data_IF_592428195499
#
_entry.id   IF_592428195499
#
_cell.length_a   1.000
_cell.length_b   1.000
_cell.length_c   1.000
_cell.angle_alpha   90.00
_cell.angle_beta   90.00
_cell.angle_gamma   90.00
#
_symmetry.space_group_name_H-M   'P 1'
#
loop_
_entity.id
_entity.type
_entity.pdbx_description
1 polymer ?
#
# COMPACT_ATOMS: atom_id res chain seq x y z
N UNK A 1 36.49 1.30 3.91
CA UNK A 1 36.80 -0.14 3.58
C UNK A 1 35.61 -0.67 3.35
N UNK A 2 35.91 -1.11 1.98
CA UNK A 2 34.59 -2.24 1.62
C UNK A 2 35.14 -3.48 2.07
N UNK A 3 34.42 -4.10 2.74
CA UNK A 3 35.07 -5.73 2.57
C UNK A 3 34.49 -6.72 2.11
N UNK A 4 35.15 -7.55 1.26
CA UNK A 4 34.32 -8.20 0.67
C UNK A 4 34.16 -9.18 1.48
N UNK A 5 32.87 -9.54 1.61
CA UNK A 5 32.34 -10.62 2.62
C UNK A 5 31.76 -12.14 1.27
N UNK A 6 32.95 -12.94 1.62
CA UNK A 6 32.96 -14.77 1.10
C UNK A 6 31.62 -15.39 1.71
N UNK A 7 31.22 -14.77 2.00
CA UNK A 7 29.32 -15.58 2.61
C UNK A 7 28.22 -14.76 1.85
N UNK A 8 28.15 -13.66 1.18
CA UNK A 8 27.75 -13.18 0.67
C UNK A 8 28.32 -12.19 -0.70
N UNK A 9 27.84 -12.82 -2.18
CA UNK A 9 29.15 -12.68 -2.83
C UNK A 9 28.96 -11.03 -3.70
N UNK A 10 28.70 -9.48 -2.86
CA UNK A 10 28.55 -8.23 -3.07
C UNK A 10 29.42 -7.58 -2.72
N UNK A 11 29.32 -6.39 -3.04
CA UNK A 11 30.31 -5.12 -2.61
C UNK A 11 28.70 -4.57 -1.33
N UNK A 12 29.23 -4.34 -0.43
CA UNK A 12 28.48 -3.83 1.12
C UNK A 12 28.47 -2.62 1.09
N UNK A 13 27.90 -1.79 1.12
CA UNK A 13 27.86 -0.34 1.71
C UNK A 13 26.89 -0.04 2.52
N UNK A 14 27.38 0.59 3.73
CA UNK A 14 26.25 1.34 4.50
C UNK A 14 25.65 2.21 4.25
N UNK A 15 24.47 1.43 4.20
CA UNK A 15 22.57 1.78 4.26
C UNK A 15 22.65 2.41 5.64
N UNK A 16 22.47 3.89 5.55
CA UNK A 16 22.05 4.60 6.90
C UNK A 16 20.54 4.60 6.52
N UNK A 17 19.62 4.32 7.96
CA UNK A 17 18.52 4.38 8.21
C UNK A 17 18.03 5.52 7.66
N UNK A 18 18.24 7.04 7.43
CA UNK A 18 18.10 8.18 6.72
C UNK A 18 17.60 7.79 5.46
N UNK A 19 15.72 7.98 5.12
CA UNK A 19 15.89 8.00 3.54
C UNK A 19 15.29 6.37 3.49
N UNK A 20 14.73 5.73 4.25
CA UNK A 20 14.62 4.60 3.68
C UNK A 20 13.25 4.48 4.02
N UNK A 21 12.09 5.22 4.94
CA UNK A 21 11.16 5.28 5.14
C UNK A 21 10.81 6.81 5.66
N UNK A 22 10.29 7.76 5.14
CA UNK A 22 9.71 9.03 5.08
C UNK A 22 8.82 9.11 6.07
N UNK A 23 9.07 10.47 7.23
CA UNK A 23 8.00 10.44 7.82
C UNK A 23 8.14 9.32 9.21
N UNK A 24 9.05 8.90 9.10
CA UNK A 24 9.06 7.67 10.16
C UNK A 24 10.51 7.79 11.03
N UNK A 25 10.51 7.50 12.48
CA UNK A 25 11.87 7.34 12.75
C UNK A 25 11.98 5.62 12.73
N UNK A 26 13.47 5.75 12.42
CA UNK A 26 13.91 3.96 12.18
C UNK A 26 15.27 3.92 13.31
N UNK A 27 15.12 2.69 13.88
CA UNK A 27 15.84 2.38 14.90
C UNK A 27 16.69 1.31 14.97
N UNK A 28 18.16 1.13 15.07
CA UNK A 28 18.72 -0.20 15.08
C UNK A 28 19.93 0.23 13.85
N UNK A 29 21.06 -0.86 13.61
CA UNK A 29 21.94 -0.67 12.81
C UNK A 29 21.51 -0.69 11.53
N UNK A 30 22.28 0.30 10.84
CA UNK A 30 22.57 0.61 9.27
C UNK A 30 21.85 -0.45 8.93
N UNK A 31 21.83 -0.84 7.81
CA UNK A 31 21.43 -2.11 6.99
C UNK A 31 22.84 -1.97 6.26
N UNK A 32 23.07 -2.95 5.42
CA UNK A 32 24.34 -3.43 4.56
C UNK A 32 23.22 -3.55 3.37
N UNK A 33 24.25 -2.64 2.50
CA UNK A 33 23.69 -2.62 0.76
C UNK A 33 24.44 -3.90 0.22
N UNK A 34 23.75 -4.34 -0.42
CA UNK A 34 24.31 -5.61 -1.57
C UNK A 34 23.96 -5.08 -2.97
N UNK A 35 25.30 -5.01 -3.57
CA UNK A 35 24.82 -5.24 -5.25
C UNK A 35 24.58 -7.69 -5.75
N UNK A 36 23.47 -7.97 -6.21
CA UNK A 36 23.72 -9.37 -6.19
C UNK A 36 22.12 -9.38 -7.41
N UNK A 37 21.98 -10.77 -7.93
CA UNK A 37 20.83 -11.22 -8.56
C UNK A 37 19.53 -10.82 -8.30
N UNK A 38 18.74 -10.17 -8.43
CA UNK A 38 17.45 -10.13 -8.06
C UNK A 38 16.71 -11.52 -8.71
N UNK A 39 15.99 -11.98 -8.11
CA UNK A 39 14.83 -12.96 -7.97
C UNK A 39 13.41 -12.70 -7.62
N UNK A 40 12.61 -12.13 -8.19
CA UNK A 40 11.09 -11.91 -7.68
C UNK A 40 10.03 -12.96 -7.47
N UNK A 41 10.91 -14.15 -6.87
CA UNK A 41 10.24 -15.63 -6.26
C UNK A 41 10.79 -15.92 -4.88
N UNK A 42 10.10 -14.98 -4.04
CA UNK A 42 10.13 -15.23 -2.42
C UNK A 42 11.65 -14.95 -1.57
N UNK A 43 11.76 -13.66 -1.53
CA UNK A 43 13.17 -13.03 -0.49
C UNK A 43 12.35 -13.57 0.60
N UNK A 44 12.94 -14.04 1.71
CA UNK A 44 12.74 -13.91 2.96
C UNK A 44 13.67 -12.87 3.48
N UNK A 45 13.74 -12.03 4.23
CA UNK A 45 14.15 -10.78 5.10
C UNK A 45 14.48 -10.91 6.49
N UNK A 46 15.23 -11.76 6.83
CA UNK A 46 15.60 -11.04 8.35
C UNK A 46 16.03 -9.27 8.78
N UNK A 47 14.98 -9.32 9.19
CA UNK A 47 15.45 -7.71 9.55
C UNK A 47 15.63 -7.55 11.04
N UNK A 48 16.67 -6.72 10.95
CA UNK A 48 16.76 -6.30 12.53
C UNK A 48 16.61 -4.91 12.80
N UNK A 49 15.94 -4.27 11.72
CA UNK A 49 15.49 -2.64 11.99
C UNK A 49 13.94 -2.44 12.45
N UNK A 50 14.42 -1.51 12.39
CA UNK A 50 12.38 -1.27 13.66
C UNK A 50 12.29 -0.12 13.48
N UNK A 51 10.77 0.27 13.48
CA UNK A 51 10.46 1.64 13.51
C UNK A 51 10.24 1.95 14.84
N UNK A 52 10.73 3.45 15.68
CA UNK A 52 10.67 4.17 16.58
C UNK A 52 9.28 4.67 16.37
N UNK A 53 8.43 4.46 17.70
CA UNK A 53 7.31 5.12 17.74
C UNK A 53 7.64 6.25 18.89
N UNK A 54 6.58 7.52 18.56
CA UNK A 54 7.24 9.01 19.69
C UNK A 54 7.22 8.33 21.59
N UNK A 55 6.37 7.20 21.87
CA UNK A 55 6.59 6.92 23.35
C UNK A 55 7.58 5.84 22.89
N UNK A 56 8.10 5.69 22.62
CA UNK A 56 9.77 5.08 22.71
C UNK A 56 9.44 3.54 22.09
N UNK A 57 7.96 2.99 21.98
CA UNK A 57 8.04 1.67 21.48
C UNK A 57 8.68 1.11 20.04
N UNK A 58 9.14 0.13 19.51
CA UNK A 58 9.68 -0.16 18.09
C UNK A 58 9.35 -0.95 17.89
N UNK A 59 8.85 -1.70 16.82
CA UNK A 59 8.31 -2.22 15.87
C UNK A 59 9.51 -2.75 14.47
N UNK A 60 9.22 -4.47 14.35
CA UNK A 60 10.12 -4.47 13.13
C UNK A 60 9.53 -4.09 12.39
N UNK A 61 9.80 -3.97 10.86
CA UNK A 61 9.25 -3.51 9.84
C UNK A 61 9.66 -4.83 8.50
N UNK A 62 8.71 -5.51 8.34
CA UNK A 62 8.65 -6.68 7.28
C UNK A 62 9.09 -6.52 5.92
N UNK A 63 8.74 -5.21 5.51
CA UNK A 63 9.25 -5.04 4.05
C UNK A 63 10.25 -4.24 3.96
N UNK A 64 11.22 -4.76 2.70
CA UNK A 64 12.48 -4.20 2.42
C UNK A 64 11.70 -3.57 1.10
N UNK A 65 12.09 -2.50 1.09
CA UNK A 65 11.80 -1.06 -0.41
C UNK A 65 12.96 -1.91 -1.48
N UNK A 66 11.62 -1.75 -2.34
CA UNK A 66 12.18 -1.77 -3.43
C UNK A 66 11.99 -0.28 -4.52
N UNK A 67 13.67 0.06 -4.62
CA UNK A 67 13.80 1.00 -4.88
C UNK A 67 13.38 0.92 -6.65
N UNK A 68 12.83 1.71 -7.36
CA UNK A 68 12.14 2.08 -8.80
C UNK A 68 12.54 2.54 -9.55
N UNK A 69 13.51 2.82 -9.58
CA UNK A 69 14.43 4.19 -10.74
C UNK A 69 14.83 5.29 -9.84
N UNK A 70 15.34 6.18 -10.43
CA UNK A 70 15.70 7.56 -10.22
C UNK A 70 15.66 8.55 -11.41
N UNK A 71 15.45 9.87 -10.75
CA UNK A 71 15.43 11.18 -11.98
C UNK A 71 16.71 11.23 -13.44
N UNK A 72 16.67 11.29 -14.52
CA UNK A 72 17.37 11.18 -15.39
C UNK A 72 18.98 10.14 -15.45
N UNK A 73 18.25 9.43 -14.40
CA UNK A 73 19.35 8.31 -14.48
C UNK A 73 18.88 6.84 -14.91
N UNK A 74 19.83 6.17 -15.86
CA UNK A 74 19.62 4.35 -15.94
C UNK A 74 20.47 4.12 -14.50
N UNK A 75 21.76 4.59 -14.86
CA UNK A 75 22.75 4.25 -13.78
C UNK A 75 22.97 5.02 -12.82
N UNK A 76 22.67 4.79 -11.35
CA UNK A 76 23.21 5.46 -10.47
C UNK A 76 24.45 5.19 -9.69
N UNK A 77 24.84 6.67 -8.88
CA UNK A 77 26.15 6.13 -8.38
C UNK A 77 25.88 6.62 -6.97
N UNK A 78 26.07 5.42 -5.88
CA UNK A 78 26.08 5.17 -4.64
C UNK A 78 27.30 5.90 -4.09
N UNK A 79 26.99 6.61 -3.07
CA UNK A 79 28.47 7.11 -2.81
C UNK A 79 28.76 6.84 -1.30
N UNK A 80 30.03 6.73 -0.55
CA UNK A 80 30.11 5.84 1.25
C UNK A 80 31.11 6.71 1.69
N UNK A 81 31.27 7.48 2.60
CA UNK A 81 32.31 8.05 3.41
C UNK A 81 33.52 7.46 2.57
N UNK A 82 34.73 7.94 2.40
CA UNK A 82 36.35 7.19 2.21
C UNK A 82 35.77 5.46 1.39
N UNK A 83 34.89 5.92 0.66
CA UNK A 83 34.84 4.34 -0.38
C UNK A 83 34.96 5.40 -1.89
N UNK A 84 35.69 4.33 -2.98
CA UNK A 84 34.88 4.52 -4.43
C UNK A 84 33.29 4.31 -4.33
N UNK A 85 32.93 5.29 -5.28
CA UNK A 85 31.29 5.33 -5.77
C UNK A 85 31.30 4.27 -6.51
N UNK A 86 29.99 3.48 -5.82
CA UNK A 86 29.59 2.07 -6.44
C UNK A 86 28.49 2.71 -7.49
N UNK A 87 28.68 2.29 -8.90
CA UNK A 87 27.29 2.12 -10.01
C UNK A 87 26.02 0.95 -10.02
N UNK A 88 25.35 1.18 -9.87
CA UNK A 88 23.98 0.16 -10.74
C UNK A 88 23.16 0.77 -11.18
N UNK A 89 22.63 0.11 -11.98
CA UNK A 89 20.92 0.42 -12.25
C UNK A 89 19.92 -0.28 -11.69
N UNK A 90 18.84 0.62 -11.61
CA UNK A 90 17.66 0.04 -10.37
C UNK A 90 16.47 -1.03 -11.72
N UNK A 91 15.94 -1.97 -11.25
CA UNK A 91 15.57 -2.60 -12.61
C UNK A 91 15.06 -2.15 -13.50
N UNK A 92 13.95 -0.75 -13.68
CA UNK A 92 13.41 0.05 -15.25
C UNK A 92 14.73 -0.06 -15.52
N UNK A 93 16.03 0.67 -15.33
CA UNK A 93 16.73 1.06 -16.31
C UNK A 93 17.45 -0.15 -16.61
N UNK A 94 18.31 -1.27 -15.68
CA UNK A 94 18.61 -2.05 -16.38
C UNK A 94 18.14 -3.06 -17.64
N UNK A 95 16.71 -3.53 -17.20
CA UNK A 95 16.06 -3.97 -17.89
C UNK A 95 15.55 -2.99 -19.59
N UNK A 96 15.62 -1.94 -19.22
CA UNK A 96 15.76 -0.62 -20.82
C UNK A 96 17.11 -1.21 -21.27
N UNK A 97 18.56 -0.94 -20.64
CA UNK A 97 19.89 -0.52 -21.36
C UNK A 97 20.28 -2.55 -21.58
N UNK A 98 18.80 -3.63 -21.01
CA UNK A 98 19.44 -5.00 -21.87
C UNK A 98 17.98 -5.10 -23.09
N UNK A 99 17.32 -4.21 -23.25
CA UNK A 99 16.35 -4.15 -24.54
C UNK A 99 15.11 -4.94 -24.29
N UNK A 100 14.75 -5.36 -23.11
CA UNK A 100 13.63 -6.22 -22.21
C UNK A 100 12.93 -5.73 -21.70
N UNK A 101 12.96 -4.12 -21.82
CA UNK A 101 11.84 -2.61 -21.96
C UNK A 101 11.97 -1.60 -22.86
N UNK A 102 11.05 -1.50 -23.48
CA UNK A 102 11.22 -0.28 -24.64
C UNK A 102 11.45 1.25 -24.00
N UNK A 103 11.43 1.27 -22.68
CA UNK A 103 11.45 2.45 -21.73
C UNK A 103 12.27 2.15 -20.64
N UNK A 104 13.06 3.06 -19.82
CA UNK A 104 13.43 3.10 -18.31
C UNK A 104 12.12 3.43 -17.28
N UNK A 105 11.23 2.78 -17.47
CA UNK A 105 10.15 3.49 -16.87
C UNK A 105 9.07 2.50 -15.53
N UNK A 106 8.21 3.00 -14.87
CA UNK A 106 7.59 1.82 -14.79
C UNK A 106 6.35 2.61 -13.74
N UNK A 107 4.75 1.63 -14.09
CA UNK A 107 3.60 1.89 -14.03
C UNK A 107 3.21 1.53 -12.37
N UNK A 108 2.43 1.53 -11.41
CA UNK A 108 2.46 1.08 -10.63
C UNK A 108 0.72 1.52 -9.88
N UNK A 109 0.34 0.57 -9.37
CA UNK A 109 -0.92 0.54 -7.97
C UNK A 109 -0.70 -0.72 -7.02
N UNK A 110 -0.50 -0.01 -6.36
CA UNK A 110 -0.08 -1.31 -4.77
C UNK A 110 -1.38 -2.14 -4.22
N UNK A 111 -2.52 -1.94 -5.26
CA UNK A 111 -4.09 -2.65 -4.53
C UNK A 111 -4.25 -2.25 -3.44
N UNK A 112 -5.18 -3.17 -2.68
CA UNK A 112 -5.97 -2.81 -1.40
C UNK A 112 -6.25 -4.39 -1.33
N UNK A 113 -6.30 -4.30 0.21
CA UNK A 113 -6.83 -5.50 1.56
C UNK A 113 -8.31 -5.57 0.86
N UNK A 114 -9.34 -4.42 1.14
CA UNK A 114 -10.70 -4.69 1.54
C UNK A 114 -11.01 -3.47 0.64
N UNK A 115 -11.89 -4.12 -0.25
CA UNK A 115 -11.95 -5.41 -1.08
C UNK A 115 -10.89 -5.04 -1.65
N UNK A 116 -10.53 -6.65 -1.74
CA UNK A 116 -9.41 -7.47 -2.10
C UNK A 116 -9.08 -6.99 -3.80
N UNK A 117 -8.25 -6.08 -4.14
CA UNK A 117 -7.43 -6.17 -5.11
C UNK A 117 -5.86 -6.28 -5.29
N UNK A 118 -5.53 -6.91 -6.09
CA UNK A 118 -3.92 -7.13 -6.35
C UNK A 118 -3.59 -6.22 -6.97
N UNK A 119 -2.19 -6.08 -6.51
CA UNK A 119 -1.28 -4.94 -6.85
C UNK A 119 -0.69 -5.14 -8.80
N UNK A 120 -0.33 -3.84 -9.27
CA UNK A 120 0.14 -4.34 -10.29
C UNK A 120 1.53 -3.46 -10.37
N UNK A 121 2.59 -3.78 -10.75
CA UNK A 121 3.91 -3.03 -11.16
C UNK A 121 3.95 -3.67 -12.43
N UNK A 122 4.62 -2.88 -13.53
CA UNK A 122 4.65 -3.00 -14.66
C UNK A 122 6.27 -1.96 -15.12
N UNK A 123 6.94 -2.69 -15.78
CA UNK A 123 8.61 -2.29 -16.21
C UNK A 123 7.93 -1.54 -17.66
N UNK A 124 8.55 -0.43 -18.06
CA UNK A 124 8.70 -0.35 -19.49
C UNK A 124 6.76 0.45 -20.11
N UNK A 125 6.57 0.88 -18.93
CA UNK A 125 5.05 0.92 -19.32
C UNK A 125 4.02 1.03 -17.84
N UNK A 126 2.53 0.43 -18.00
CA UNK A 126 1.67 0.74 -17.44
C UNK A 126 0.62 -0.22 -17.71
N UNK A 127 -0.67 -0.35 -17.00
CA UNK A 127 -1.66 -0.77 -16.48
C UNK A 127 -2.78 0.06 -16.94
N UNK A 128 -3.37 0.15 -18.21
CA UNK A 128 -4.10 1.50 -18.36
C UNK A 128 -5.64 1.16 -17.49
N UNK A 129 -5.86 0.12 -16.85
CA UNK A 129 -7.01 0.11 -16.44
C UNK A 129 -7.19 -0.11 -14.55
N UNK A 130 -5.52 0.77 -14.11
CA UNK A 130 -5.05 0.64 -12.87
C UNK A 130 -5.19 2.42 -12.87
N UNK A 131 -5.73 3.51 -13.67
CA UNK A 131 -6.20 5.01 -14.15
C UNK A 131 -7.32 5.05 -14.16
N UNK A 132 -8.30 6.64 -13.54
CA UNK A 132 -9.43 6.80 -14.38
C UNK A 132 -9.21 8.31 -13.62
N UNK A 133 -10.08 9.45 -14.10
CA UNK A 133 -10.16 10.80 -13.48
C UNK A 133 -8.71 11.33 -14.37
N UNK A 134 -8.30 12.32 -14.05
CA UNK A 134 -7.47 13.54 -14.81
C UNK A 134 -6.10 12.49 -14.05
N UNK A 135 -5.27 13.26 -14.70
CA UNK A 135 -3.14 12.86 -14.47
C UNK A 135 -2.91 13.83 -14.54
N UNK A 136 -2.36 13.68 -13.14
CA UNK A 136 -1.53 15.00 -12.72
C UNK A 136 0.36 14.37 -13.48
N UNK A 137 0.72 15.55 -14.51
CA UNK A 137 2.23 15.49 -15.05
C UNK A 137 3.61 16.08 -13.89
N UNK A 138 4.43 15.57 -13.89
CA UNK A 138 5.30 16.20 -12.71
C UNK A 138 6.85 16.19 -13.36
N UNK A 139 7.28 17.04 -13.48
CA UNK A 139 8.93 16.74 -13.35
C UNK A 139 9.64 16.32 -11.91
N UNK A 140 10.87 15.62 -12.41
CA UNK A 140 11.32 15.03 -10.78
C UNK A 140 11.33 13.69 -10.90
N UNK A 141 11.30 13.54 -9.30
CA UNK A 141 10.57 12.19 -8.53
C UNK A 141 9.34 12.29 -7.53
N UNK A 142 8.69 11.61 -7.40
CA UNK A 142 7.83 11.41 -6.52
C UNK A 142 8.15 11.45 -4.92
N UNK A 143 9.46 11.89 -4.60
CA UNK A 143 10.05 11.96 -3.20
C UNK A 143 10.40 13.53 -3.25
N UNK A 144 10.51 13.81 -4.72
CA UNK A 144 11.15 15.56 -4.92
C UNK A 144 10.11 16.23 -4.12
N UNK A 145 8.79 16.15 -3.87
CA UNK A 145 7.52 16.65 -3.25
C UNK A 145 6.16 16.91 -4.46
N UNK A 146 5.60 17.28 -3.57
CA UNK A 146 4.25 17.67 -4.83
C UNK A 146 3.49 18.21 -3.53
N UNK A 147 2.93 19.41 -4.30
CA UNK A 147 2.21 20.81 -3.57
C UNK A 147 0.74 20.12 -3.03
N UNK A 148 0.43 19.52 -2.24
CA UNK A 148 -1.02 19.33 -1.41
C UNK A 148 -1.91 20.26 -1.02
N UNK A 149 -2.72 20.89 -2.45
CA UNK A 149 -3.33 21.87 -2.04
C UNK A 149 -4.44 21.73 -0.68
N UNK A 150 -5.14 20.79 -0.77
CA UNK A 150 -5.93 20.74 0.45
C UNK A 150 -6.05 19.42 0.57
N UNK A 151 -6.90 18.79 1.78
CA UNK A 151 -7.43 17.78 1.89
C UNK A 151 -9.18 17.98 2.49
N UNK A 152 -9.67 16.97 2.30
CA UNK A 152 -11.73 17.29 2.13
C UNK A 152 -12.17 15.73 2.62
N UNK A 153 -13.13 15.55 2.96
CA UNK A 153 -14.11 14.30 2.90
C UNK A 153 -15.09 14.76 2.25
N UNK A 154 -15.33 14.17 1.24
CA UNK A 154 -16.41 14.22 0.12
C UNK A 154 -17.22 13.14 0.39
N UNK A 155 -18.90 12.73 0.73
CA UNK A 155 -19.81 11.93 1.14
C UNK A 155 -20.55 12.07 -0.53
N UNK A 156 -20.21 10.64 -1.08
CA UNK A 156 -20.29 10.19 -2.40
C UNK A 156 -21.74 9.67 -2.68
N UNK A 157 -22.65 8.96 -1.70
CA UNK A 157 -23.18 8.03 -1.87
C UNK A 157 -24.37 8.68 -0.30
N UNK A 158 -25.59 8.16 -0.54
CA UNK A 158 -26.46 8.40 0.01
C UNK A 158 -26.91 8.17 1.49
N UNK A 159 -25.77 6.73 2.49
CA UNK A 159 -26.19 6.71 3.37
C UNK A 159 -24.76 6.98 4.17
N UNK A 160 -24.54 8.16 4.73
CA UNK A 160 -23.52 8.68 5.44
C UNK A 160 -23.64 9.22 6.87
N UNK A 161 -22.97 8.79 7.82
CA UNK A 161 -23.27 9.47 9.08
C UNK A 161 -22.99 11.27 8.94
N UNK A 162 -22.53 11.97 7.91
CA UNK A 162 -21.91 13.35 7.82
C UNK A 162 -22.69 14.00 7.43
N UNK A 163 -23.24 15.07 7.95
CA UNK A 163 -24.56 15.78 7.60
C UNK A 163 -24.23 16.83 6.63
N UNK A 164 -23.16 16.65 6.18
CA UNK A 164 -22.75 17.42 5.21
C UNK A 164 -22.50 16.69 3.41
N UNK A 165 -22.49 17.10 2.36
CA UNK A 165 -22.35 16.31 1.01
C UNK A 165 -20.38 16.79 1.11
N UNK A 166 -19.72 17.86 1.46
CA UNK A 166 -18.09 18.18 1.51
C UNK A 166 -18.18 18.60 2.97
N UNK A 167 -16.98 18.54 3.17
CA UNK A 167 -16.36 19.44 3.98
C UNK A 167 -14.44 19.57 3.43
N UNK A 168 -14.15 20.63 2.74
CA UNK A 168 -12.84 21.01 1.99
C UNK A 168 -12.17 21.49 3.39
N UNK A 169 -11.50 22.25 3.19
CA UNK A 169 -9.83 23.13 4.25
C UNK A 169 -9.58 22.21 5.24
N UNK A 170 -9.58 20.92 5.36
CA UNK A 170 -9.14 20.29 6.82
C UNK A 170 -7.67 20.31 6.32
N UNK A 171 -6.74 20.82 5.28
CA UNK A 171 -5.29 20.82 5.31
C UNK A 171 -4.60 21.97 5.84
N UNK A 172 -5.38 23.08 6.02
CA UNK A 172 -4.95 24.45 7.06
C UNK A 172 -5.59 25.30 7.71
N UNK A 173 -7.00 24.62 7.97
CA UNK A 173 -7.82 24.87 8.78
C UNK A 173 -7.16 25.00 10.33
N UNK A 174 -6.85 26.41 10.98
CA UNK A 174 -6.62 26.39 12.13
C UNK A 174 -4.84 26.33 11.83
N UNK A 175 -4.20 26.81 10.84
CA UNK A 175 -3.20 26.59 10.87
C UNK A 175 -2.69 27.55 9.68
N UNK A 176 -2.54 28.60 9.93
CA UNK A 176 -1.67 29.46 9.24
C UNK A 176 -0.52 29.53 8.46
N UNK A 177 0.28 28.69 9.11
CA UNK A 177 1.50 28.12 8.59
C UNK A 177 1.79 27.20 6.93
N UNK A 178 0.55 27.22 6.80
CA UNK A 178 0.51 25.74 5.69
C UNK A 178 0.28 27.07 4.28
N UNK A 179 0.03 27.87 4.46
CA UNK A 179 -0.03 28.92 3.58
C UNK A 179 -0.85 28.65 2.19
N UNK A 180 -0.11 28.24 1.22
CA UNK A 180 -1.08 27.54 -0.40
C UNK A 180 -0.77 26.51 -0.60
N UNK A 181 -0.65 25.55 0.32
CA UNK A 181 -0.46 24.51 0.18
C UNK A 181 1.14 23.67 1.13
N UNK A 182 0.92 22.13 1.35
CA UNK A 182 1.87 21.77 1.75
C UNK A 182 2.80 20.80 0.78
N UNK A 183 3.68 21.14 0.72
CA UNK A 183 4.77 20.22 0.13
C UNK A 183 4.76 18.91 0.92
N UNK A 184 4.44 17.69 0.06
CA UNK A 184 4.39 16.35 0.74
C UNK A 184 5.37 16.10 -0.41
N UNK A 185 6.06 14.47 0.39
CA UNK A 185 6.39 13.23 -0.68
C UNK A 185 5.51 12.10 -0.47
N UNK A 186 5.56 11.67 -1.38
CA UNK A 186 4.90 10.19 -2.16
C UNK A 186 6.00 9.11 -1.76
N UNK A 187 5.51 8.07 -0.55
CA UNK A 187 6.53 6.82 -0.74
C UNK A 187 6.15 5.93 -0.21
N UNK A 188 5.96 5.02 -1.79
CA UNK A 188 5.54 3.59 -0.73
C UNK A 188 6.65 2.69 0.05
N UNK A 189 7.28 3.12 0.25
CA UNK A 189 8.40 2.43 1.41
C UNK A 189 7.58 3.13 3.14
N UNK A 190 6.74 4.13 3.17
CA UNK A 190 6.22 4.54 4.10
C UNK A 190 5.08 3.97 4.41
N UNK A 191 4.41 3.57 5.55
CA UNK A 191 3.16 2.60 5.87
C UNK A 191 1.88 3.83 5.76
N UNK A 192 2.13 5.04 6.57
CA UNK A 192 0.99 6.29 6.97
C UNK A 192 0.74 6.98 6.05
N UNK A 193 0.32 7.51 6.34
CA UNK A 193 0.01 9.68 6.24
C UNK A 193 0.44 10.44 7.03
N UNK A 194 1.55 10.37 6.77
CA UNK A 194 2.39 11.85 7.96
C UNK A 194 2.14 12.63 7.64
N UNK A 195 1.16 14.25 8.48
CA UNK A 195 0.59 15.03 7.87
C UNK A 195 0.82 15.87 9.56
N UNK A 196 0.78 17.13 9.42
CA UNK A 196 0.77 17.97 10.43
C UNK A 196 -0.42 18.10 11.30
N UNK A 197 0.46 18.22 12.96
CA UNK A 197 -0.62 17.51 14.02
C UNK A 197 -2.27 18.21 13.59
N UNK A 198 -1.66 19.75 13.16
CA UNK A 198 -3.22 20.28 12.62
C UNK A 198 -3.87 19.67 11.93
N UNK A 199 -3.27 19.41 10.39
CA UNK A 199 -4.42 18.77 9.58
C UNK A 199 -5.00 16.91 10.01
N UNK A 200 -4.32 16.41 10.76
CA UNK A 200 -4.91 15.24 11.09
C UNK A 200 -6.13 15.29 12.50
N UNK A 201 -5.49 16.53 13.47
CA UNK A 201 -6.98 16.92 13.82
C UNK A 201 -8.24 17.28 13.75
N UNK A 202 -7.80 18.41 12.67
CA UNK A 202 -9.01 18.82 11.27
C UNK A 202 -9.78 17.49 11.29
N UNK A 203 -9.16 16.35 10.16
CA UNK A 203 -9.76 15.03 10.10
C UNK A 203 -10.52 14.88 10.83
N UNK A 204 -9.54 14.06 12.27
CA UNK A 204 -10.01 13.65 13.45
C UNK A 204 -11.34 14.05 13.97
N UNK A 205 -11.58 15.31 13.91
CA UNK A 205 -12.58 16.00 14.78
C UNK A 205 -13.82 15.30 14.16
N UNK A 206 -14.09 15.02 12.97
CA UNK A 206 -15.31 14.45 12.25
C UNK A 206 -15.25 12.72 12.34
N UNK A 207 -14.46 11.94 13.05
CA UNK A 207 -14.35 10.82 13.47
C UNK A 207 -14.44 10.48 14.49
N UNK A 208 -15.36 9.16 15.01
CA UNK A 208 -14.97 8.56 16.13
C UNK A 208 -13.38 8.00 15.98
N UNK A 209 -12.39 8.74 16.40
CA UNK A 209 -11.20 7.95 16.61
C UNK A 209 -10.33 8.85 18.20
N UNK A 210 -9.87 8.76 18.84
CA UNK A 210 -8.95 8.84 19.51
C UNK A 210 -7.39 8.89 19.39
N UNK A 211 -6.63 10.04 19.62
CA UNK A 211 -5.22 9.78 19.35
C UNK A 211 -4.35 9.13 20.52
N UNK A 212 -3.58 8.73 20.27
CA UNK A 212 -2.43 7.63 21.27
C UNK A 212 -1.40 8.36 20.91
N UNK A 213 -0.86 9.18 21.63
CA UNK A 213 0.17 10.09 21.83
C UNK A 213 1.91 9.06 21.62
N UNK A 214 1.83 7.60 22.40
CA UNK A 214 2.38 7.01 22.16
C UNK A 214 2.78 6.60 21.08
N UNK A 215 1.85 6.20 20.25
CA UNK A 215 1.52 5.65 18.56
C UNK A 215 2.18 6.94 17.53
N UNK A 216 1.66 8.30 18.13
CA UNK A 216 1.70 9.66 17.15
C UNK A 216 0.14 8.60 16.44
N UNK A 217 -0.36 8.15 16.39
CA UNK A 217 -1.43 7.29 15.44
C UNK A 217 -2.89 7.73 16.09
N UNK A 218 -4.01 7.70 15.49
CA UNK A 218 -5.72 8.11 16.03
C UNK A 218 -6.18 6.47 15.88
N UNK A 219 -6.83 5.99 17.05
CA UNK A 219 -7.39 4.66 17.09
C UNK A 219 -9.03 4.85 16.99
N UNK A 220 -9.53 3.70 16.46
CA UNK A 220 -11.04 3.91 16.03
C UNK A 220 -11.31 3.49 17.32
N UNK A 221 -12.92 4.19 17.79
CA UNK A 221 -13.46 3.93 18.65
C UNK A 221 -14.60 2.96 18.14
N UNK A 222 -14.58 1.43 18.04
CA UNK A 222 -15.30 0.62 17.49
C UNK A 222 -16.63 0.26 17.67
N UNK A 223 -16.89 1.19 19.32
CA UNK A 223 -18.07 0.96 20.31
C UNK A 223 -19.28 1.95 19.95
N UNK A 224 -18.82 3.30 18.81
CA UNK A 224 -19.54 4.53 18.56
C UNK A 224 -20.27 3.39 17.20
N UNK A 225 -21.55 3.92 17.10
CA UNK A 225 -22.21 3.60 16.40
C UNK A 225 -22.20 4.39 14.52
N UNK A 226 -21.17 5.36 14.71
CA UNK A 226 -20.81 6.02 13.57
C UNK A 226 -19.86 5.12 13.09
N UNK A 227 -18.54 4.70 13.90
CA UNK A 227 -17.69 3.82 13.38
C UNK A 227 -18.06 2.87 12.09
N UNK A 228 -19.44 1.80 11.82
CA UNK A 228 -19.35 0.93 11.12
C UNK A 228 -20.11 1.60 9.93
N UNK A 229 -20.81 3.03 10.08
CA UNK A 229 -21.56 3.50 9.06
C UNK A 229 -20.52 5.07 7.83
N UNK A 230 -19.66 5.23 9.32
CA UNK A 230 -18.55 5.74 8.02
C UNK A 230 -17.93 4.59 7.38
N UNK A 231 -16.90 3.64 7.65
CA UNK A 231 -16.71 2.65 7.06
C UNK A 231 -16.74 1.75 5.97
N UNK A 232 -18.28 1.86 5.69
CA UNK A 232 -19.19 1.15 5.11
C UNK A 232 -20.00 1.71 4.07
N UNK A 233 -19.91 3.07 3.99
CA UNK A 233 -20.25 3.74 3.62
C UNK A 233 -19.61 4.19 2.10
N UNK A 234 -20.33 5.15 1.22
CA UNK A 234 -19.45 5.81 -0.22
C UNK A 234 -19.04 7.45 0.44
N UNK A 235 -18.09 6.78 1.60
CA UNK A 235 -17.49 8.58 1.72
C UNK A 235 -16.08 8.29 1.70
N UNK A 236 -15.48 9.14 1.19
CA UNK A 236 -13.72 9.39 1.00
C UNK A 236 -13.10 10.32 1.43
N UNK A 237 -11.95 10.43 1.86
CA UNK A 237 -11.21 11.49 2.23
C UNK A 237 -10.43 11.50 0.75
N UNK A 238 -10.11 13.14 0.60
CA UNK A 238 -10.16 13.47 -0.89
C UNK A 238 -8.55 14.29 -0.59
N UNK A 239 -7.59 14.01 -1.29
CA UNK A 239 -6.44 15.01 -1.73
C UNK A 239 -6.21 15.91 -2.67
N UNK A 240 -6.51 16.98 -2.31
CA UNK A 240 -6.23 17.82 -3.93
C UNK A 240 -4.79 18.43 -4.25
N UNK A 241 -4.26 17.92 -5.45
CA UNK A 241 -2.86 18.44 -5.58
C UNK A 241 -3.07 19.25 -7.04
N UNK A 242 -2.22 20.46 -7.27
CA UNK A 242 -1.54 21.22 -7.75
C UNK A 242 -0.20 21.29 -8.37
N UNK A 243 -0.13 21.99 -9.46
CA UNK A 243 1.29 21.63 -10.04
C UNK A 243 1.26 23.07 -10.64
N UNK A 244 3.00 23.38 -10.34
CA UNK A 244 3.44 24.66 -11.34
C UNK A 244 2.67 24.95 -12.70
N UNK A 245 2.09 23.70 -13.63
CA UNK A 245 1.68 24.21 -14.72
C UNK A 245 0.70 23.52 -14.45
N UNK A 246 -0.36 23.13 -13.77
CA UNK A 246 -1.94 22.75 -13.62
C UNK A 246 -2.33 23.54 -12.12
N UNK A 247 -3.40 24.88 -12.41
CA UNK A 247 -4.00 25.48 -11.06
C UNK A 247 -5.15 24.72 -10.90
N UNK A 248 -5.79 23.52 -11.54
CA UNK A 248 -6.59 23.05 -11.51
C UNK A 248 -6.35 21.47 -10.79
N UNK A 249 -7.07 21.36 -9.50
CA UNK A 249 -6.70 20.27 -8.55
C UNK A 249 -7.05 19.13 -8.76
N UNK A 250 -6.07 18.11 -9.25
CA UNK A 250 -6.16 16.89 -9.34
C UNK A 250 -6.70 16.07 -7.99
N UNK A 251 -8.09 15.47 -7.77
CA UNK A 251 -8.51 15.22 -6.90
C UNK A 251 -8.20 13.63 -6.64
N UNK A 252 -7.56 12.50 -5.86
CA UNK A 252 -7.22 11.78 -5.32
C UNK A 252 -8.48 11.05 -4.02
N UNK A 253 -9.00 10.60 -4.41
CA UNK A 253 -10.52 9.63 -3.03
C UNK A 253 -9.61 8.60 -2.63
N UNK A 254 -9.75 8.77 -1.36
CA UNK A 254 -8.99 7.33 -0.62
C UNK A 254 -10.39 7.35 0.41
N UNK A 255 -11.38 6.14 0.04
CA UNK A 255 -12.73 5.71 0.70
C UNK A 255 -12.01 5.34 2.03
N UNK A 256 -13.09 5.86 2.85
CA UNK A 256 -13.08 5.41 4.79
C UNK A 256 -12.95 3.82 5.15
N UNK A 257 -13.04 2.95 4.35
CA UNK A 257 -12.92 1.45 4.16
C UNK A 257 -11.28 1.28 4.28
N UNK A 258 -10.70 2.03 3.86
CA UNK A 258 -9.37 2.11 2.98
C UNK A 258 -8.11 2.67 4.27
N UNK A 259 -8.98 2.88 5.01
CA UNK A 259 -8.68 4.35 6.56
C UNK A 259 -8.85 3.53 7.37
N UNK A 260 -9.38 2.14 7.51
CA UNK A 260 -9.78 1.45 8.99
C UNK A 260 -8.45 -0.03 8.41
N UNK A 261 -7.13 0.81 9.00
CA UNK A 261 -6.16 -0.35 9.03
C UNK A 261 -6.02 -1.03 10.51
N UNK A 262 -5.29 -1.94 10.39
CA UNK A 262 -5.55 -2.93 11.87
C UNK A 262 -4.31 -2.63 12.02
N UNK A 263 -3.66 -2.38 13.40
CA UNK A 263 -2.33 -2.17 14.58
C UNK A 263 -2.49 -3.94 14.96
N UNK A 264 -1.48 -4.31 14.63
CA UNK A 264 -1.51 -5.87 15.26
C UNK A 264 0.15 -6.03 15.86
N UNK A 265 0.46 -7.81 16.55
CA UNK A 265 1.38 -7.97 17.48
C UNK A 265 2.70 -7.26 16.63
N UNK A 266 4.08 -7.00 16.60
CA UNK A 266 4.35 -6.78 18.26
C UNK A 266 3.92 -5.13 18.45
N UNK A 267 3.35 -4.47 17.75
CA UNK A 267 2.81 -2.59 18.49
C UNK A 267 1.76 -3.11 19.22
N UNK A 268 0.84 -4.02 19.28
CA UNK A 268 -0.66 -4.14 19.71
C UNK A 268 -0.35 -5.42 20.08
N UNK A 269 -0.85 -6.03 21.69
CA UNK A 269 -1.39 -7.44 21.75
C UNK A 269 -2.82 -7.64 21.07
N UNK A 270 -3.42 -6.59 21.23
CA UNK A 270 -4.99 -6.73 20.63
C UNK A 270 -4.96 -6.17 19.38
N UNK A 271 -5.06 -6.89 18.09
CA UNK A 271 -5.70 -6.26 17.04
C UNK A 271 -6.35 -5.05 17.00
N UNK A 272 -6.19 -3.87 16.61
CA UNK A 272 -6.69 -3.15 17.23
C UNK A 272 -6.82 -2.03 15.73
N UNK A 273 -8.12 -1.32 15.10
CA UNK A 273 -8.77 -0.53 14.19
C UNK A 273 -7.89 0.73 14.55
N UNK A 274 -7.38 1.26 13.61
CA UNK A 274 -6.80 2.85 13.65
C UNK A 274 -7.14 3.68 12.26
N UNK A 275 -6.94 5.13 12.42
CA UNK A 275 -6.75 5.58 11.26
C UNK A 275 -5.43 6.49 11.06
N UNK A 276 -4.76 5.90 9.97
CA UNK A 276 -3.64 6.46 9.60
C UNK A 276 -3.00 7.18 8.96
N UNK A 277 -3.20 8.56 9.82
CA UNK A 277 -3.01 10.04 10.09
C UNK A 277 -1.49 9.56 10.89
N UNK A 278 -0.57 9.99 10.70
CA UNK A 278 0.53 9.88 11.30
C UNK A 278 1.52 11.24 11.76
N UNK A 279 1.39 11.61 12.92
CA UNK A 279 2.06 12.48 13.75
C UNK A 279 3.69 13.03 14.27
N UNK A 280 4.80 12.93 13.26
CA UNK A 280 5.91 12.48 13.63
C UNK A 280 6.74 13.84 14.68
N UNK A 281 5.92 14.83 14.56
CA UNK A 281 6.25 16.33 14.80
C UNK A 281 7.88 16.80 14.37
N UNK A 282 8.03 16.54 12.97
CA UNK A 282 8.98 16.98 12.37
C UNK A 282 9.14 17.28 11.08
N UNK A 283 8.26 18.07 10.88
CA UNK A 283 7.89 18.76 9.81
C UNK A 283 8.46 17.71 8.14
N UNK A 284 8.48 16.40 8.30
CA UNK A 284 8.36 15.81 7.37
C UNK A 284 6.94 14.95 6.92
N UNK A 285 6.65 15.28 5.46
CA UNK A 285 4.82 14.96 5.30
C UNK A 285 5.23 14.17 4.40
N UNK A 286 4.53 13.30 4.56
CA UNK A 286 4.89 11.85 3.09
C UNK A 286 2.98 11.23 3.41
N UNK A 287 3.11 11.14 1.91
CA UNK A 287 1.94 10.09 1.95
C UNK A 287 2.42 8.94 1.58
N UNK A 288 2.10 7.82 1.84
CA UNK A 288 2.81 6.46 2.08
C UNK A 288 1.69 5.41 1.46
N UNK A 289 2.20 4.27 1.86
CA UNK A 289 1.34 3.05 1.43
C UNK A 289 -0.44 3.29 1.90
N UNK A 290 -0.93 3.59 2.41
CA UNK A 290 -2.34 3.97 2.77
C UNK A 290 -2.79 4.88 2.03
N UNK A 291 -2.14 6.18 1.33
CA UNK A 291 -2.88 6.55 0.17
C UNK A 291 -3.18 5.84 -0.97
N UNK A 292 -1.32 4.65 -1.22
CA UNK A 292 -1.41 4.44 -2.41
C UNK A 292 -2.46 3.25 -3.04
N UNK A 293 -2.94 2.70 -1.98
CA UNK A 293 -3.83 2.27 -2.05
C UNK A 293 -4.91 2.21 -3.00
N UNK A 294 -5.42 3.77 -3.40
CA UNK A 294 -6.13 4.58 -4.19
C UNK A 294 -5.59 5.13 -5.48
N UNK A 295 -4.31 5.89 -5.08
CA UNK A 295 -3.06 6.38 -6.08
C UNK A 295 -2.85 4.99 -6.97
N UNK A 296 -2.77 5.78 -8.60
CA UNK A 296 -1.57 5.16 -9.50
C UNK A 296 -0.35 5.84 -9.62
N UNK A 297 0.61 5.59 -9.74
CA UNK A 297 1.91 6.30 -9.57
C UNK A 297 3.03 5.33 -10.97
N UNK A 298 3.17 6.37 -12.24
CA UNK A 298 4.55 6.08 -12.88
C UNK A 298 5.09 7.12 -13.07
N UNK A 299 6.09 6.40 -13.24
CA UNK A 299 7.54 7.46 -14.11
C UNK A 299 8.57 7.02 -15.34
N UNK A 300 8.42 7.78 -16.05
CA UNK A 300 9.98 8.09 -16.86
C UNK A 300 11.05 8.50 -16.69
N UNK A 301 12.10 7.74 -16.30
CA UNK A 301 13.52 8.30 -16.09
C UNK A 301 14.37 8.36 -16.97
N UNK A 302 14.25 8.39 -18.10
CA UNK A 302 14.62 8.77 -19.45
C UNK A 302 15.44 10.22 -19.23
N UNK A 303 16.33 10.23 -19.58
CA UNK A 303 16.85 11.52 -19.75
C UNK A 303 16.25 12.74 -20.31
N UNK A 304 16.01 12.62 -21.01
CA UNK A 304 15.33 13.26 -21.86
C UNK A 304 13.05 13.52 -21.37
N UNK A 305 12.85 13.12 -20.64
CA UNK A 305 11.55 12.58 -20.21
C UNK A 305 11.49 13.10 -18.85
N UNK A 306 11.89 12.80 -17.87
CA UNK A 306 12.03 13.26 -16.43
C UNK A 306 10.54 13.53 -15.79
N UNK A 307 10.12 12.34 -16.27
CA UNK A 307 8.52 12.35 -15.71
C UNK A 307 7.80 11.84 -15.25
N UNK A 308 7.13 12.12 -13.95
CA UNK A 308 6.48 10.91 -13.25
C UNK A 308 5.22 11.51 -13.21
N UNK A 309 3.89 10.49 -12.99
CA UNK A 309 2.32 10.84 -12.74
C UNK A 309 2.16 10.47 -11.80
N UNK A 310 1.14 10.86 -11.23
CA UNK A 310 0.34 10.52 -10.49
C UNK A 310 -1.59 10.84 -10.76
N UNK A 311 -2.28 9.27 -10.38
CA UNK A 311 -3.56 9.38 -11.12
C UNK A 311 -4.47 8.98 -10.16
N UNK A 312 -5.81 8.94 -9.78
CA UNK A 312 -6.90 7.98 -9.45
C UNK A 312 -6.57 6.82 -9.58
N UNK A 313 -6.46 5.56 -8.68
CA UNK A 313 -6.98 4.41 -9.17
C UNK A 313 -8.48 4.32 -8.70
N UNK A 314 -8.35 3.13 -9.59
CA UNK A 314 -9.96 2.24 -9.26
C UNK A 314 -10.43 1.33 -8.08
N UNK A 315 -11.60 1.62 -7.45
CA UNK A 315 -11.85 0.62 -7.07
C UNK A 315 -12.28 -0.70 -7.80
N UNK A 316 -12.30 -1.92 -7.22
CA UNK A 316 -13.01 -3.27 -7.36
C UNK A 316 -13.03 -3.62 -9.38
N UNK A 317 -14.83 -2.89 -9.61
CA UNK A 317 -15.11 -2.79 -10.61
C UNK A 317 -14.43 -2.38 -11.68
N UNK A 318 -13.08 -3.50 -12.38
CA UNK A 318 -12.30 -2.51 -13.14
C UNK A 318 -12.86 -3.40 -14.46
N UNK A 319 -14.09 -1.88 -15.02
CA UNK A 319 -14.45 -2.68 -16.43
C UNK A 319 -13.38 -1.91 -17.19
N UNK A 320 -12.33 -2.74 -18.32
CA UNK A 320 -11.80 -3.04 -19.46
C UNK A 320 -12.61 -3.29 -20.73
N UNK A 321 -13.60 -1.73 -21.22
CA UNK A 321 -13.91 -1.66 -22.46
C UNK A 321 -14.17 -0.35 -22.58
N UNK A 322 -13.36 0.30 -23.34
CA UNK A 322 -13.77 1.23 -24.23
C UNK A 322 -14.00 2.67 -24.10
N UNK A 323 -13.18 3.33 -24.36
CA UNK A 323 -14.04 5.08 -25.25
C UNK A 323 -15.27 5.32 -25.29
N UNK A 324 -15.95 5.78 -25.07
CA UNK A 324 -16.92 6.56 -24.68
C UNK A 324 -18.02 6.31 -23.57
N UNK A 325 -18.07 7.03 -22.48
CA UNK A 325 -18.89 7.30 -21.66
C UNK A 325 -18.74 6.83 -19.88
N UNK A 326 -17.58 7.72 -19.26
CA UNK A 326 -17.42 7.94 -18.14
C UNK A 326 -16.81 7.48 -17.70
N UNK A 327 -15.24 7.51 -17.32
CA UNK A 327 -13.88 6.85 -16.09
C UNK A 327 -14.50 7.88 -14.72
N UNK A 328 -15.77 7.10 -14.11
CA UNK A 328 -16.38 7.61 -13.11
C UNK A 328 -15.85 6.80 -12.27
N UNK A 329 -15.11 7.39 -11.26
CA UNK A 329 -14.52 6.74 -10.22
C UNK A 329 -15.82 6.22 -8.97
N UNK A 330 -16.72 6.59 -9.12
CA UNK A 330 -18.05 6.23 -7.75
C UNK A 330 -18.44 4.93 -9.04
N UNK A 331 -18.51 4.93 -10.22
CA UNK A 331 -18.39 3.67 -10.89
C UNK A 331 -17.92 2.07 -10.66
N UNK A 332 -16.61 2.61 -10.57
CA UNK A 332 -15.36 1.46 -10.16
C UNK A 332 -15.75 0.75 -8.75
N UNK A 333 -16.38 1.68 -7.66
CA UNK A 333 -16.47 0.93 -6.45
C UNK A 333 -18.27 0.55 -6.63
N UNK A 334 -19.06 0.06 -7.71
CA UNK A 334 -20.19 -0.87 -7.81
C UNK A 334 -20.18 -1.77 -6.77
N UNK A 335 -21.14 -2.32 -6.12
CA UNK A 335 -21.29 -3.14 -5.36
C UNK A 335 -20.20 -3.61 -3.57
N UNK A 336 -19.78 -2.31 -3.91
CA UNK A 336 -18.94 -2.05 -2.68
C UNK A 336 -19.47 -1.65 -0.92
N UNK A 337 -19.68 -0.66 -1.33
CA UNK A 337 -20.74 0.31 -0.37
C UNK A 337 -22.11 0.02 -0.04
N UNK A 338 -22.42 -0.05 1.20
CA UNK A 338 -23.78 -0.68 1.67
C UNK A 338 -25.07 0.83 0.80
N UNK A 339 -24.79 1.32 0.19
CA UNK A 339 -25.31 2.47 0.21
C UNK A 339 -26.49 2.37 -1.58
N UNK A 340 -25.80 0.54 -2.36
CA UNK A 340 -27.05 0.47 -3.31
C UNK A 340 -28.08 -0.17 -2.42
N UNK A 341 -29.24 0.68 -2.70
CA UNK A 341 -30.54 -0.50 -2.79
C UNK A 341 -30.73 -1.36 -3.86
N UNK A 342 -31.38 -2.38 -3.45
CA UNK A 342 -31.54 -3.38 -4.11
C UNK A 342 -32.72 -3.13 -5.60
N UNK A 343 -32.03 -4.16 -6.22
CA UNK A 343 -32.46 -3.21 -7.65
C UNK A 343 -34.25 -3.27 -8.09
N UNK A 344 -34.44 -1.52 -8.01
CA UNK A 344 -35.51 -1.17 -8.31
C UNK A 344 -36.54 -2.34 -9.40
N UNK A 345 -37.53 -2.84 -8.87
CA UNK A 345 -38.49 -3.62 -9.33
C UNK A 345 -38.51 -2.70 -10.83
N UNK A 346 -38.61 -3.59 -11.91
CA UNK A 346 -38.93 -2.75 -13.46
C UNK A 346 -40.19 -2.79 -13.31
N UNK A 347 -40.68 -2.06 -14.05
CA UNK A 347 -42.43 -1.34 -13.94
C UNK A 347 -42.70 -2.27 -15.13
N UNK A 348 -43.44 -3.72 -14.98
CA UNK A 348 -44.18 -4.35 -16.02
C UNK A 348 -45.37 -3.49 -15.96
N UNK A 349 -45.59 -2.65 -16.79
CA UNK A 349 -47.04 -2.26 -17.20
C UNK A 349 -47.80 -3.33 -17.34
N UNK A 350 -48.75 -3.57 -16.66
CA UNK A 350 -50.13 -4.35 -17.03
C UNK A 350 -51.23 -3.87 -15.98
N UNK A 351 -52.81 -3.49 -16.87
CA UNK A 351 -53.79 -2.74 -16.30
C UNK A 351 -54.61 -4.15 -15.70
N UNK A 352 -55.24 -3.44 -14.61
CA UNK A 352 -56.39 -3.66 -14.68
C UNK A 352 -57.17 -4.45 -13.22
N UNK A 353 -57.90 -3.85 -12.15
CA UNK A 353 -58.65 -3.87 -11.14
C UNK A 353 -58.94 -5.34 -9.83
N UNK A 354 -59.03 -4.55 -8.98
CA UNK A 354 -60.17 -5.12 -7.67
C UNK A 354 -59.51 -5.43 -6.54
N UNK A 355 -60.17 -4.90 -5.49
CA UNK A 355 -60.67 -5.29 -4.01
C UNK A 355 -60.09 -6.59 -3.81
N UNK A 356 -59.53 -6.82 -2.64
CA UNK A 356 -60.18 -6.63 -1.03
C UNK A 356 -59.12 -7.00 0.08
N UNK A 357 -59.54 -5.88 1.73
CA UNK A 357 -58.43 -6.52 2.48
C UNK A 357 -58.20 -8.03 2.92
N UNK A 358 -57.49 -7.64 3.76
CA UNK A 358 -57.22 -8.37 4.68
C UNK A 358 -55.63 -7.87 5.74
N UNK A 359 -55.75 -8.15 7.11
CA UNK A 359 -54.90 -8.24 8.12
C UNK A 359 -53.57 -9.19 8.30
N UNK A 360 -52.07 -8.66 8.80
CA UNK A 360 -51.62 -9.05 9.81
C UNK A 360 -50.79 -10.42 9.33
N UNK A 361 -49.42 -9.93 9.48
CA UNK A 361 -48.61 -11.29 10.04
C UNK A 361 -46.82 -10.71 10.15
N UNK A 362 -46.29 -10.36 11.60
CA UNK A 362 -45.24 -10.18 11.54
C UNK A 362 -44.37 -11.63 11.62
N UNK A 363 -42.80 -11.93 11.17
CA UNK A 363 -42.22 -13.09 11.38
C UNK A 363 -40.92 -12.93 11.78
N UNK A 364 -41.27 -13.15 13.30
CA UNK A 364 -40.13 -13.49 14.60
C UNK A 364 -39.59 -15.01 14.37
N UNK A 365 -38.90 -14.67 14.49
CA UNK A 365 -37.83 -16.40 14.16
C UNK A 365 -38.27 -17.04 15.59
N UNK A 366 -38.74 -18.42 15.25
CA UNK A 366 -38.61 -19.45 16.44
C UNK A 366 -38.01 -19.92 17.92
N UNK A 367 -38.32 -19.83 18.60
CA UNK A 367 -37.61 -20.03 20.24
C UNK A 367 -37.24 -21.58 19.92
N UNK A 368 -37.41 -22.53 19.12
CA UNK A 368 -36.72 -23.57 18.64
C UNK A 368 -35.04 -23.52 18.52
N UNK A 369 -34.77 -22.64 18.11
CA UNK A 369 -33.29 -22.30 17.70
C UNK A 369 -31.85 -22.19 18.49
N UNK A 370 -32.69 -21.55 20.28
CA UNK A 370 -31.88 -21.10 20.64
C UNK A 370 -31.28 -22.05 21.41
N UNK A 371 -31.91 -23.43 21.64
CA UNK A 371 -31.42 -24.26 22.44
C UNK A 371 -30.59 -25.43 21.87
N UNK A 372 -30.01 -25.03 20.47
CA UNK A 372 -29.24 -26.13 20.10
C UNK A 372 -27.07 -25.75 20.51
N UNK A 373 -27.47 -24.66 20.67
CA UNK A 373 -26.68 -23.89 20.56
C UNK A 373 -24.86 -24.28 21.89
N UNK A 374 -25.49 -24.71 23.31
CA UNK A 374 -25.26 -24.40 24.45
C UNK A 374 -24.20 -25.68 24.47
N UNK A 375 -24.60 -27.05 23.64
CA UNK A 375 -24.11 -28.51 24.20
C UNK A 375 -22.63 -28.60 23.08
N UNK A 376 -22.34 -27.60 22.09
CA UNK A 376 -21.50 -28.03 20.82
C UNK A 376 -20.05 -27.25 21.14
N UNK A 377 -20.15 -26.18 21.77
CA UNK A 377 -19.17 -24.93 22.08
C UNK A 377 -18.08 -25.78 22.86
N UNK A 378 -18.33 -26.50 23.63
CA UNK A 378 -17.53 -27.51 25.04
C UNK A 378 -17.07 -28.51 23.99
N UNK A 379 -17.36 -29.36 23.05
CA UNK A 379 -16.64 -30.52 21.97
C UNK A 379 -15.49 -29.45 21.53
N UNK A 380 -15.82 -28.46 20.93
CA UNK A 380 -14.89 -27.78 19.86
C UNK A 380 -13.76 -27.36 20.80
N UNK A 381 -13.39 -26.55 22.29
CA UNK A 381 -12.72 -26.11 22.62
C UNK A 381 -11.91 -27.31 23.28
N UNK A 382 -12.13 -28.43 23.66
CA UNK A 382 -11.25 -29.23 23.66
C UNK A 382 -10.35 -30.24 23.05
N UNK A 383 -11.34 -30.37 21.41
CA UNK A 383 -10.38 -30.53 20.45
C UNK A 383 -9.22 -29.92 20.10
N UNK A 384 -9.36 -28.52 20.19
CA UNK A 384 -8.79 -27.48 19.77
C UNK A 384 -7.13 -27.20 20.57
N UNK A 385 -7.48 -27.10 22.24
CA UNK A 385 -6.42 -27.68 22.98
C UNK A 385 -5.78 -28.91 22.94
N UNK A 386 -5.94 -30.09 22.51
CA UNK A 386 -5.40 -31.19 22.91
C UNK A 386 -4.75 -30.95 21.04
N UNK A 387 -5.34 -30.53 20.28
CA UNK A 387 -4.74 -30.42 18.85
C UNK A 387 -3.41 -29.78 19.08
N UNK A 388 -3.49 -28.29 19.88
CA UNK A 388 -2.36 -27.75 19.90
C UNK A 388 -1.64 -28.15 21.05
N UNK A 389 -1.85 -28.89 22.00
CA UNK A 389 -0.53 -29.28 23.08
C UNK A 389 0.01 -30.50 22.47
N UNK A 390 -0.58 -31.39 21.43
CA UNK A 390 0.17 -32.46 20.15
C UNK A 390 1.42 -31.65 19.32
N UNK A 391 0.78 -30.84 18.85
CA UNK A 391 1.63 -30.03 17.61
C UNK A 391 3.12 -29.16 18.24
N UNK A 392 2.55 -28.64 19.53
CA UNK A 392 3.89 -28.12 20.30
C UNK A 392 4.57 -28.95 21.16
N UNK A 393 4.10 -30.58 21.27
CA UNK A 393 4.85 -31.59 21.99
C UNK A 393 5.80 -32.16 20.63
N UNK A 394 5.70 -31.60 19.62
CA UNK A 394 6.07 -32.54 18.13
C UNK A 394 7.10 -31.83 17.83
N UNK A 395 6.63 -30.08 18.11
CA UNK A 395 8.08 -29.45 17.87
C UNK A 395 8.99 -29.33 18.34
N UNK A 396 9.66 -29.91 19.73
CA UNK A 396 10.19 -29.75 20.87
C UNK A 396 10.85 -31.16 20.59
N UNK A 397 10.76 -31.86 19.74
CA UNK A 397 11.77 -33.06 19.39
C UNK A 397 12.51 -33.60 18.07
N UNK A 398 12.77 -32.21 17.76
CA UNK A 398 13.53 -32.04 16.49
C UNK A 398 14.99 -31.29 16.63
N UNK A 399 15.54 -31.09 17.79
CA UNK A 399 16.75 -30.38 17.84
C UNK A 399 18.02 -31.07 18.81
N UNK A 400 18.18 -32.55 18.25
CA UNK A 400 19.39 -33.04 18.28
C UNK A 400 19.81 -33.68 17.24
N UNK A 401 21.10 -33.50 16.88
CA UNK A 401 21.79 -33.97 15.85
C UNK A 401 22.28 -33.86 14.56
N UNK A 402 23.44 -32.62 14.02
CA UNK A 402 24.34 -33.29 12.84
C UNK A 402 25.76 -32.32 13.28
N UNK A 403 26.78 -33.38 13.43
CA UNK A 403 28.19 -32.83 13.36
C UNK A 403 28.70 -33.84 12.53
N UNK A 404 29.13 -33.33 11.42
CA UNK A 404 30.09 -33.98 10.35
C UNK A 404 31.18 -33.15 10.15
N UNK A 405 32.39 -33.41 10.76
CA UNK A 405 33.26 -33.98 10.33
C UNK A 405 34.28 -33.31 8.89
N UNK A 406 35.38 -32.74 9.49
CA UNK A 406 36.59 -32.30 8.08
C UNK A 406 37.41 -33.25 8.22
N UNK A 407 37.62 -33.69 6.62
CA UNK A 407 39.41 -34.63 6.28
C UNK A 407 39.80 -33.31 4.81
N UNK A 408 41.00 -32.95 4.67
CA UNK A 408 41.09 -31.91 3.64
C UNK A 408 41.86 -32.50 2.80
N UNK A 409 41.30 -31.68 1.29
CA UNK A 409 42.82 -32.17 0.03
C UNK A 409 42.83 -30.73 -0.36
N UNK A 410 44.03 -31.10 -0.69
CA UNK A 410 44.74 -29.78 -0.57
C UNK A 410 45.06 -28.98 -2.46
N UNK A 411 45.45 -28.22 -2.73
CA UNK A 411 45.62 -27.00 -4.01
C UNK A 411 46.26 -27.92 -5.28
N UNK A 412 45.84 -27.07 -6.37
CA UNK A 412 46.14 -26.67 -7.55
C UNK A 412 45.72 -25.74 -8.63
N UNK A 413 45.77 -24.41 -8.67
CA UNK A 413 45.08 -23.34 -9.62
C UNK A 413 45.41 -23.77 -10.94
N UNK A 414 44.53 -23.09 -12.31
CA UNK A 414 44.39 -21.81 -12.03
C UNK A 414 43.31 -21.11 -12.54
N UNK A 415 43.04 -19.91 -12.12
CA UNK A 415 41.82 -19.29 -12.75
C UNK A 415 40.56 -19.69 -14.10
N UNK A 416 39.72 -19.09 -14.02
CA UNK A 416 38.81 -19.29 -15.25
C UNK A 416 38.18 -18.28 -15.96
N UNK A 417 38.84 -17.87 -16.87
CA UNK A 417 38.48 -16.56 -17.83
C UNK A 417 36.78 -17.15 -18.17
N UNK A 418 35.75 -16.03 -18.41
CA UNK A 418 34.65 -15.83 -18.67
C UNK A 418 33.83 -17.15 -18.73
N UNK A 419 32.99 -17.18 -17.51
CA UNK A 419 32.09 -18.02 -17.71
C UNK A 419 30.94 -17.75 -19.02
N UNK A 420 30.43 -19.11 -19.37
CA UNK A 420 29.79 -18.82 -20.66
C UNK A 420 28.03 -18.81 -20.24
N UNK A 421 27.06 -17.92 -20.60
CA UNK A 421 25.53 -17.99 -20.23
C UNK A 421 25.28 -19.22 -20.08
N UNK A 422 25.03 -19.77 -18.79
CA UNK A 422 23.89 -20.66 -18.84
C UNK A 422 22.37 -20.13 -18.84
N UNK A 423 21.95 -20.94 -20.14
CA UNK A 423 20.24 -21.02 -19.67
C UNK A 423 19.63 -21.32 -18.64
N UNK A 424 19.24 -20.86 -17.94
CA UNK A 424 18.17 -21.33 -16.81
C UNK A 424 16.97 -21.83 -17.27
N UNK A 425 16.70 -23.29 -16.86
CA UNK A 425 15.83 -23.60 -17.18
C UNK A 425 14.38 -23.58 -17.49
N UNK A 426 14.26 -23.97 -19.21
CA UNK A 426 12.67 -23.27 -19.08
C UNK A 426 12.03 -23.86 -18.76
N UNK A 427 11.21 -23.11 -17.29
CA UNK A 427 9.84 -23.31 -16.79
C UNK A 427 9.02 -22.50 -17.60
N UNK A 428 7.98 -22.90 -18.66
CA UNK A 428 7.19 -23.25 -19.63
C UNK A 428 6.39 -21.72 -18.34
N UNK A 429 5.97 -20.89 -17.99
CA UNK A 429 5.52 -20.12 -18.13
C UNK A 429 3.79 -20.32 -17.90
N UNK A 430 2.80 -21.05 -17.54
CA UNK A 430 1.86 -21.67 -17.83
C UNK A 430 0.88 -19.74 -18.56
N UNK A 431 0.23 -20.59 -19.94
CA UNK A 431 -0.41 -19.30 -20.22
C UNK A 431 -1.22 -18.48 -19.29
N UNK A 432 -1.32 -17.20 -18.55
CA UNK A 432 -1.99 -16.33 -17.99
C UNK A 432 -2.90 -16.24 -19.22
N UNK A 433 -4.25 -16.67 -18.63
CA UNK A 433 -5.69 -16.22 -18.93
C UNK A 433 -6.34 -15.09 -19.41
N UNK A 434 -5.37 -14.08 -18.94
CA UNK A 434 -6.02 -12.81 -19.27
C UNK A 434 -4.76 -11.97 -20.39
N UNK A 435 -5.83 -11.15 -21.52
CA UNK A 435 -4.42 -10.20 -22.26
C UNK A 435 -4.61 -8.95 -21.19
N UNK A 436 -3.76 -8.77 -20.26
CA UNK A 436 -3.22 -7.58 -20.01
C UNK A 436 -2.32 -6.82 -20.66
N UNK A 437 -3.03 -5.96 -21.58
CA UNK A 437 -2.22 -5.26 -22.34
C UNK A 437 -1.14 -4.21 -21.83
N UNK A 438 0.21 -4.44 -22.32
CA UNK A 438 1.23 -3.21 -21.52
C UNK A 438 0.91 -1.67 -22.27
N UNK A 439 0.88 -0.73 -21.62
CA UNK A 439 0.64 0.71 -22.45
C UNK A 439 2.14 1.45 -22.10
N UNK A 440 2.96 2.17 -23.14
CA UNK A 440 3.60 2.86 -23.10
C UNK A 440 4.22 4.14 -22.37
N UNK A 441 5.01 4.20 -21.26
CA UNK A 441 4.52 5.97 -20.83
C UNK A 441 5.22 6.84 -22.07
N UNK A 442 4.84 7.95 -22.04
CA UNK A 442 5.65 9.03 -22.93
C UNK A 442 6.61 9.17 -22.36
N UNK A 443 6.97 9.52 -23.54
CA UNK A 443 8.99 9.50 -24.13
C UNK A 443 9.46 11.22 -23.48
#
# INVERSE_FOLDING_TARGET
MAQYDDSTGGIGLDGGLDGLMLGLDLEGESGTRYMDDMSLNGITVENSQKIKYPGGRTSPFFAGCLSLGGNRATNQSFTQANTPATNASLPPGWMWENEWTSSNSFGMHIGSVQPAMSGSLWFGGYDQNRIIGDILSLSGGPRDGITLWDIGIDVIGSKSPFDFESNDDLLATGNSCIGSGLDVSIDGCSPYMTLPRSTCANIAANLPVRFDEDLGLYLWNTTSDKYNEIITSATALTFSFISSSNTDPVKIRVPFMHLNLTLSAPLLDIPTPYFPCHVNGKGEYVLGRVFLQDAFIGANWHPDANTWWLAQAPGRSIQATSNIGGNDWKASWSGVWDDESEPSNTPTSDSTNKETNKEGEESGMSTGAKAGIAIGAVGALLAVVLGAFFWFRRRNQTRASQTVQTTPSEATSPMPSKLPLSELPNHEMEPNPSPYQRYELPS
#
